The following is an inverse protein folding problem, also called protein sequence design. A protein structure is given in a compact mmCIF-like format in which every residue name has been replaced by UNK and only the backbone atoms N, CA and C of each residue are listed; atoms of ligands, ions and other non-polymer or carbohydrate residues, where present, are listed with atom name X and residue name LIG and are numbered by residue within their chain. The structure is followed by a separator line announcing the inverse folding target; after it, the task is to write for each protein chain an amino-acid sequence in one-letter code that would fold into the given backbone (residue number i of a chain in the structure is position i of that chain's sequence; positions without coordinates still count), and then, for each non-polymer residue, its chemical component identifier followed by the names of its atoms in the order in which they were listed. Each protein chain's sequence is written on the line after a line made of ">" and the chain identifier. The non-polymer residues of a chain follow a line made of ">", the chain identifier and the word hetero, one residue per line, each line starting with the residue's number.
data_IF_873779231187
#
_entry.id   IF_873779231187
#
_cell.length_a   1.000
_cell.length_b   1.000
_cell.length_c   1.000
_cell.angle_alpha   90.00
_cell.angle_beta   90.00
_cell.angle_gamma   90.00
#
_symmetry.space_group_name_H-M   'P 1'
#
loop_
_entity.id
_entity.type
_entity.pdbx_description
1 polymer ?
#
# COMPACT_ATOMS: atom_id res chain seq x y z
N UNK A 1 28.98 9.72 11.24
CA UNK A 1 27.89 10.44 12.79
C UNK A 1 27.99 9.29 13.73
N UNK A 2 27.42 9.63 14.83
CA UNK A 2 27.89 8.66 16.34
C UNK A 2 25.95 7.94 16.15
N UNK A 3 25.76 7.32 16.68
CA UNK A 3 24.18 6.60 16.83
C UNK A 3 23.85 7.52 17.76
N UNK A 4 24.52 8.49 18.42
CA UNK A 4 23.83 9.36 19.25
C UNK A 4 23.03 10.42 18.61
N UNK A 5 24.02 10.90 17.81
CA UNK A 5 23.63 11.75 16.40
C UNK A 5 22.42 11.88 16.12
N UNK A 6 22.66 10.73 15.29
CA UNK A 6 21.59 9.66 14.54
C UNK A 6 20.47 9.87 14.85
N UNK A 7 19.86 9.44 16.10
CA UNK A 7 18.97 8.55 17.01
C UNK A 7 18.53 10.38 17.47
N UNK A 8 19.27 10.98 17.76
CA UNK A 8 18.66 12.81 18.25
C UNK A 8 18.09 13.29 17.51
N UNK A 9 18.76 12.90 16.42
CA UNK A 9 18.04 13.78 14.89
C UNK A 9 17.03 13.20 14.44
N UNK A 10 16.98 12.24 14.37
CA UNK A 10 15.31 11.65 13.62
C UNK A 10 14.45 10.97 14.15
N UNK A 11 14.72 11.15 15.90
CA UNK A 11 13.33 10.87 17.00
C UNK A 11 12.62 12.12 17.19
N UNK A 12 12.58 12.96 17.25
CA UNK A 12 11.41 13.92 17.00
C UNK A 12 10.64 13.54 15.55
N UNK A 13 11.18 13.18 14.33
CA UNK A 13 10.24 13.06 13.33
C UNK A 13 9.59 11.62 13.12
N UNK A 14 10.22 11.06 13.81
CA UNK A 14 10.02 9.21 13.87
C UNK A 14 8.52 9.56 14.87
N UNK A 15 8.61 10.04 16.16
CA UNK A 15 7.83 10.33 16.72
C UNK A 15 6.03 10.80 16.00
N UNK A 16 6.74 12.30 15.68
CA UNK A 16 5.48 12.83 14.81
C UNK A 16 4.70 11.87 14.07
N UNK A 17 5.52 10.88 12.90
CA UNK A 17 5.04 10.01 11.98
C UNK A 17 4.28 8.88 12.84
N UNK A 18 4.88 8.62 13.77
CA UNK A 18 4.63 7.15 14.45
C UNK A 18 3.09 7.54 15.01
N UNK A 19 2.91 8.64 15.49
CA UNK A 19 1.56 8.80 16.46
C UNK A 19 0.60 9.21 15.22
N UNK A 20 0.89 10.01 14.00
CA UNK A 20 0.05 10.28 12.64
C UNK A 20 -0.58 9.40 12.51
N UNK A 21 0.46 8.16 12.03
CA UNK A 21 -0.16 6.58 11.30
C UNK A 21 -0.99 5.74 12.10
N UNK A 22 -0.79 5.89 13.55
CA UNK A 22 -1.42 5.43 14.74
C UNK A 22 -3.26 5.52 14.50
N UNK A 23 -3.44 6.89 13.78
CA UNK A 23 -5.01 7.44 13.58
C UNK A 23 -5.38 7.07 12.20
N UNK A 24 -4.16 6.73 11.33
CA UNK A 24 -4.75 6.18 10.04
C UNK A 24 -5.06 4.19 10.07
N UNK A 25 -3.55 3.94 11.08
CA UNK A 25 -4.41 2.43 11.16
C UNK A 25 -5.34 1.73 11.98
N UNK A 26 -6.28 2.78 12.43
CA UNK A 26 -7.32 1.83 12.46
C UNK A 26 -8.43 2.22 11.89
N UNK A 27 -8.42 2.86 10.54
CA UNK A 27 -8.96 2.21 9.52
C UNK A 27 -8.47 1.31 8.44
N UNK A 28 -7.05 0.80 8.42
CA UNK A 28 -6.69 -0.16 7.26
C UNK A 28 -6.03 -1.04 8.31
N UNK A 29 -5.97 -1.42 9.83
CA UNK A 29 -5.58 -2.88 10.08
C UNK A 29 -6.07 -3.65 9.95
N UNK A 30 -5.64 -5.02 9.47
CA UNK A 30 -6.55 -6.19 9.34
C UNK A 30 -7.16 -6.04 8.16
N UNK A 31 -7.15 -5.02 7.31
CA UNK A 31 -7.59 -5.17 5.76
C UNK A 31 -7.04 -5.46 5.00
N UNK A 32 -6.90 -6.49 4.17
CA UNK A 32 -6.56 -7.44 3.14
C UNK A 32 -6.73 -6.24 2.32
N UNK A 33 -5.02 -6.41 1.14
CA UNK A 33 -5.17 -5.39 -0.16
C UNK A 33 -4.11 -6.28 -1.17
N UNK A 34 -4.73 -6.19 -2.50
CA UNK A 34 -4.15 -6.50 -3.48
C UNK A 34 -3.50 -4.83 -4.08
N UNK A 35 -2.43 -5.50 -4.91
CA UNK A 35 -1.70 -4.59 -5.69
C UNK A 35 -2.05 -5.23 -7.49
N UNK A 36 -2.44 -4.57 -8.59
CA UNK A 36 -2.05 -4.60 -9.77
C UNK A 36 -0.21 -3.84 -10.05
N UNK A 37 0.29 -4.46 -11.39
CA UNK A 37 1.64 -3.64 -11.33
C UNK A 37 1.01 -2.07 -12.10
N UNK A 38 1.94 -1.14 -12.01
CA UNK A 38 1.63 0.04 -12.27
C UNK A 38 3.47 0.80 -12.25
N UNK A 39 4.09 0.43 -11.37
CA UNK A 39 4.61 1.73 -11.00
C UNK A 39 6.26 1.35 -10.28
N UNK A 40 6.65 -0.23 -9.97
CA UNK A 40 7.33 -0.44 -9.07
C UNK A 40 7.16 0.11 -7.37
N UNK A 41 6.52 1.23 -7.35
CA UNK A 41 6.06 1.54 -5.99
C UNK A 41 5.45 0.44 -4.84
N UNK A 42 4.82 -1.04 -6.02
CA UNK A 42 4.27 -2.08 -5.21
C UNK A 42 4.64 -2.83 -3.89
N UNK A 43 5.96 -2.64 -4.11
CA UNK A 43 6.72 -3.36 -3.13
C UNK A 43 6.91 -2.58 -1.86
N UNK A 44 7.78 -0.94 -1.81
CA UNK A 44 7.23 -0.56 -0.88
C UNK A 44 6.38 -0.38 -0.49
N UNK A 45 5.65 -0.06 -1.12
CA UNK A 45 3.99 0.67 -0.55
C UNK A 45 3.82 -0.67 0.22
N UNK A 46 3.33 -2.02 -0.13
CA UNK A 46 3.32 -3.46 0.22
C UNK A 46 3.73 -3.40 1.99
N UNK A 47 4.91 -3.07 1.74
CA UNK A 47 6.03 -3.23 3.00
C UNK A 47 5.34 -2.08 3.84
N UNK A 48 5.37 -1.29 3.85
CA UNK A 48 5.06 0.14 4.44
C UNK A 48 3.45 -0.09 5.24
N UNK A 49 2.23 -0.65 4.55
CA UNK A 49 1.12 -0.96 4.75
C UNK A 49 0.99 -2.15 5.66
N UNK A 50 1.94 -2.89 5.29
CA UNK A 50 1.65 -4.30 5.84
C UNK A 50 1.96 -3.85 7.49
N UNK A 51 3.43 -3.73 7.49
CA UNK A 51 4.38 -3.44 8.54
C UNK A 51 4.24 -2.09 9.88
N UNK A 52 3.19 -0.79 9.18
CA UNK A 52 3.05 0.19 9.90
C UNK A 52 1.70 0.41 9.94
N UNK A 53 0.66 0.06 9.09
CA UNK A 53 -0.44 0.23 9.15
C UNK A 53 -1.55 -1.32 9.51
N UNK A 54 -0.51 -2.42 9.59
CA UNK A 54 -1.08 -3.46 9.82
C UNK A 54 -2.04 -4.18 9.02
N UNK A 55 -1.93 -3.76 7.47
CA UNK A 55 -2.93 -4.69 6.40
C UNK A 55 -2.24 -5.96 6.31
N UNK A 56 -2.61 -6.92 5.42
CA UNK A 56 -2.94 -8.12 5.30
C UNK A 56 -2.78 -7.89 3.52
N UNK A 57 -1.48 -8.55 2.91
CA UNK A 57 -1.08 -8.71 1.69
C UNK A 57 -1.45 -9.66 0.90
N UNK A 58 -2.21 -9.80 -0.39
CA UNK A 58 -2.68 -10.83 -1.07
C UNK A 58 -2.05 -11.02 -2.16
N UNK A 59 -1.96 -10.06 -2.73
CA UNK A 59 -0.66 -10.28 -4.28
C UNK A 59 -0.35 -9.03 -4.42
N UNK A 60 0.82 -8.83 -4.14
CA UNK A 60 1.54 -7.52 -4.81
C UNK A 60 2.15 -7.49 -5.98
N UNK A 61 1.83 -7.24 -7.20
CA UNK A 61 2.15 -6.86 -8.61
C UNK A 61 2.77 -5.79 -8.39
N UNK A 62 4.36 -6.51 -9.82
CA UNK A 62 4.97 -5.49 -10.07
C UNK A 62 5.36 -5.39 -11.47
N UNK A 63 5.09 -4.46 -12.19
CA UNK A 63 5.45 -4.44 -13.72
C UNK A 63 6.91 -5.01 -14.13
N UNK A 64 8.20 -4.80 -12.73
CA UNK A 64 9.51 -5.55 -13.27
C UNK A 64 9.96 -5.32 -11.95
N UNK A 65 10.90 -6.34 -11.66
CA UNK A 65 11.22 -6.64 -10.16
C UNK A 65 13.15 -6.92 -10.67
N UNK A 66 13.48 -5.44 -10.25
CA UNK A 66 14.86 -5.81 -9.89
C UNK A 66 15.34 -5.81 -8.56
N UNK A 67 15.94 -7.69 -8.67
CA UNK A 67 15.90 -7.93 -7.50
C UNK A 67 16.77 -7.31 -6.48
N UNK A 68 17.92 -7.26 -7.21
CA UNK A 68 19.24 -6.69 -6.23
C UNK A 68 18.87 -5.34 -5.68
N UNK A 69 18.18 -4.45 -6.43
CA UNK A 69 18.00 -3.04 -5.70
C UNK A 69 16.58 -2.79 -4.78
N UNK A 70 15.99 -4.17 -5.05
CA UNK A 70 14.43 -4.18 -4.02
C UNK A 70 15.29 -5.15 -2.69
N UNK A 71 16.15 -5.48 -2.74
CA UNK A 71 16.32 -6.57 -1.58
C UNK A 71 15.83 -6.25 -0.54
N UNK A 72 16.56 -5.28 0.35
CA UNK A 72 16.07 -4.47 1.65
C UNK A 72 14.51 -4.43 1.29
N UNK A 73 13.72 -3.81 0.74
CA UNK A 73 12.14 -4.19 0.62
C UNK A 73 11.80 -4.99 0.87
N UNK A 74 12.12 -6.42 -0.11
CA UNK A 74 11.63 -7.82 0.05
C UNK A 74 12.46 -8.79 1.17
N UNK A 75 13.17 -7.77 1.93
CA UNK A 75 13.53 -8.68 3.25
C UNK A 75 12.83 -8.11 4.32
N UNK A 76 12.00 -6.93 4.17
CA UNK A 76 10.67 -6.81 5.11
C UNK A 76 9.83 -6.79 4.93
N UNK A 77 9.10 -7.82 3.63
CA UNK A 77 8.42 -7.87 3.34
C UNK A 77 7.70 -9.42 4.72
N UNK A 78 6.69 -9.34 4.84
CA UNK A 78 5.90 -10.65 5.26
C UNK A 78 6.40 -12.19 4.62
N UNK A 79 6.55 -13.10 5.39
CA UNK A 79 7.22 -14.34 4.95
C UNK A 79 5.83 -14.43 4.31
N UNK A 80 5.69 -15.15 2.96
CA UNK A 80 5.10 -15.73 2.34
C UNK A 80 4.01 -14.79 1.32
N UNK A 81 4.60 -13.58 1.63
CA UNK A 81 3.90 -12.64 -0.05
C UNK A 81 3.99 -13.23 -1.06
N UNK A 82 2.79 -13.44 -1.58
CA UNK A 82 2.56 -13.57 -3.25
C UNK A 82 3.24 -12.20 -3.73
N UNK A 83 4.48 -12.31 -5.02
CA UNK A 83 4.62 -11.33 -5.42
C UNK A 83 4.85 -12.05 -6.77
N UNK A 84 4.54 -10.75 -8.10
CA UNK A 84 4.09 -11.36 -9.51
C UNK A 84 4.79 -10.17 -9.96
N UNK A 85 5.85 -10.42 -10.95
CA UNK A 85 6.39 -9.76 -11.38
C UNK A 85 5.40 -9.41 -13.09
N UNK A 86 5.60 -8.64 -13.76
CA UNK A 86 4.61 -8.18 -15.45
C UNK A 86 3.36 -8.81 -14.87
N UNK A 87 2.05 -9.32 -15.93
CA UNK A 87 0.92 -8.88 -15.91
C UNK A 87 0.32 -10.20 -16.92
N UNK A 88 -0.48 -11.12 -16.60
CA UNK A 88 -1.68 -11.09 -17.90
C UNK A 88 -2.99 -10.77 -17.01
N UNK A 89 -3.53 -9.68 -17.75
CA UNK A 89 -4.54 -8.79 -17.01
C UNK A 89 -5.84 -9.80 -16.13
N UNK A 90 -6.34 -10.25 -17.33
CA UNK A 90 -7.65 -11.64 -17.21
C UNK A 90 -7.13 -12.59 -15.95
N UNK A 91 -6.17 -13.26 -15.69
CA UNK A 91 -5.91 -14.40 -14.87
C UNK A 91 -5.86 -13.38 -13.53
N UNK A 92 -5.30 -12.29 -13.34
CA UNK A 92 -5.18 -11.52 -12.51
C UNK A 92 -6.48 -10.91 -12.03
N UNK A 93 -7.10 -10.59 -13.03
CA UNK A 93 -8.83 -10.29 -12.10
C UNK A 93 -9.44 -11.33 -11.88
N UNK A 94 -9.01 -12.60 -11.89
CA UNK A 94 -9.57 -13.87 -11.40
C UNK A 94 -9.19 -13.98 -9.96
N UNK A 95 -7.85 -13.98 -9.52
CA UNK A 95 -7.25 -14.14 -8.30
C UNK A 95 -7.74 -12.84 -7.57
N UNK A 96 -7.87 -11.84 -8.02
CA UNK A 96 -7.92 -10.51 -7.45
C UNK A 96 -9.41 -10.71 -6.37
N UNK A 97 -10.62 -11.39 -7.91
CA UNK A 97 -12.32 -11.58 -7.35
C UNK A 97 -12.12 -12.69 -6.42
N UNK A 98 -10.99 -13.99 -6.90
CA UNK A 98 -11.35 -14.89 -5.94
C UNK A 98 -10.18 -14.60 -4.07
N UNK A 99 -9.80 -13.85 -4.57
CA UNK A 99 -9.29 -13.00 -2.89
C UNK A 99 -10.28 -12.75 -1.98
N UNK A 100 -10.80 -11.58 -3.13
CA UNK A 100 -11.93 -10.67 -2.46
C UNK A 100 -10.88 -9.92 -1.41
N UNK A 101 -9.84 -8.62 -1.60
CA UNK A 101 -9.43 -7.94 -0.93
C UNK A 101 -10.42 -6.59 -0.73
N UNK A 102 -10.45 -6.41 0.53
CA UNK A 102 -10.99 -4.95 0.87
C UNK A 102 -10.53 -3.81 0.32
N UNK A 103 -8.91 -3.41 -0.05
CA UNK A 103 -8.61 -2.56 -0.98
C UNK A 103 -8.09 -3.48 -2.15
N UNK A 104 -8.53 -2.54 -3.40
CA UNK A 104 -7.94 -3.06 -4.45
C UNK A 104 -6.71 -1.66 -5.13
N UNK A 105 -5.13 -2.15 -5.34
CA UNK A 105 -4.68 0.14 -5.88
C UNK A 105 -4.32 -1.13 -7.42
N UNK A 106 -5.06 -0.02 -8.31
CA UNK A 106 -5.38 -0.65 -9.91
C UNK A 106 -4.80 0.64 -10.50
N UNK A 107 -4.49 0.48 -12.13
CA UNK A 107 -4.79 1.99 -12.63
C UNK A 107 -6.30 2.51 -13.06
N UNK A 108 -6.18 3.55 -13.68
CA UNK A 108 -8.14 4.18 -13.62
C UNK A 108 -8.58 3.10 -14.98
N UNK A 109 -8.20 2.32 -15.87
CA UNK A 109 -8.53 1.13 -16.67
C UNK A 109 -9.99 0.20 -15.88
N UNK A 110 -9.23 0.16 -14.65
CA UNK A 110 -9.52 -0.93 -13.69
C UNK A 110 -10.39 -0.95 -12.51
N UNK A 111 -9.95 0.64 -12.13
CA UNK A 111 -11.29 1.33 -10.80
C UNK A 111 -12.47 1.56 -11.01
N UNK A 112 -12.94 2.08 -12.11
CA UNK A 112 -14.49 2.11 -12.16
C UNK A 112 -15.44 0.46 -12.22
N UNK A 113 -14.17 -0.41 -13.44
CA UNK A 113 -15.09 -1.48 -13.40
C UNK A 113 -15.19 -2.48 -12.08
N UNK A 114 -13.96 -2.52 -11.55
CA UNK A 114 -13.82 -2.94 -9.89
C UNK A 114 -15.00 -2.78 -8.92
N UNK A 115 -15.13 -1.52 -8.84
CA UNK A 115 -16.06 -0.84 -8.22
C UNK A 115 -17.60 -1.08 -8.45
N UNK A 116 -18.07 -1.20 -9.62
CA UNK A 116 -19.16 -2.18 -10.36
C UNK A 116 -19.30 -3.07 -9.75
N UNK A 117 -17.93 -4.17 -9.63
CA UNK A 117 -18.68 -5.17 -8.85
C UNK A 117 -18.01 -5.55 -7.17
N UNK A 118 -18.24 -4.40 -6.66
CA UNK A 118 -17.91 -4.30 -5.52
C UNK A 118 -17.02 -3.84 -4.50
N UNK A 119 -16.08 -4.39 -5.15
CA UNK A 119 -14.92 -4.11 -4.85
C UNK A 119 -14.06 -2.98 -4.66
N UNK A 120 -13.57 -2.41 -3.10
CA UNK A 120 -13.23 -0.87 -3.15
C UNK A 120 -11.45 -0.99 -3.82
N UNK A 121 -11.96 0.77 -4.89
CA UNK A 121 -10.10 0.68 -5.51
C UNK A 121 -9.66 2.16 -4.76
N UNK A 122 -7.88 2.25 -5.10
CA UNK A 122 -7.45 2.94 -4.78
C UNK A 122 -6.42 3.22 -6.15
N UNK A 123 -6.77 4.16 -7.15
CA UNK A 123 -5.93 4.32 -7.97
C UNK A 123 -4.78 4.50 -7.94
N UNK A 124 -3.95 3.58 -8.53
CA UNK A 124 -2.52 3.47 -8.60
C UNK A 124 -1.50 5.03 -9.15
N UNK A 125 -1.99 5.30 -10.24
CA UNK A 125 -1.23 7.18 -10.65
C UNK A 125 -1.20 7.96 -9.58
N UNK A 126 -1.87 7.99 -8.57
CA UNK A 126 -1.93 9.48 -7.42
C UNK A 126 -0.66 9.46 -6.55
N UNK A 127 -0.17 8.16 -6.28
CA UNK A 127 1.18 7.49 -5.33
C UNK A 127 2.35 7.87 -6.65
N UNK A 128 2.31 8.48 -7.77
CA UNK A 128 3.53 8.90 -8.12
C UNK A 128 3.68 10.42 -8.40
N UNK A 129 2.27 11.17 -8.20
CA UNK A 129 2.48 12.39 -8.18
C UNK A 129 1.92 13.18 -6.84
N UNK A 130 1.16 12.77 -5.55
CA UNK A 130 1.74 12.87 -4.50
C UNK A 130 2.74 12.98 -3.46
N UNK A 131 2.82 13.69 -3.00
CA UNK A 131 4.01 13.65 -1.88
C UNK A 131 3.85 12.73 -0.82
N UNK A 132 4.73 11.90 -1.08
CA UNK A 132 4.23 10.22 -0.02
C UNK A 132 6.09 9.86 0.47
N UNK A 133 6.99 10.61 0.15
CA UNK A 133 8.00 10.26 0.86
C UNK A 133 8.21 10.96 2.27
N UNK A 134 9.19 10.59 3.03
CA UNK A 134 9.90 10.76 4.42
C UNK A 134 8.68 10.86 5.41
N UNK A 135 9.56 11.21 6.70
CA UNK A 135 8.68 11.35 8.40
C UNK A 135 7.20 12.25 7.75
N UNK A 136 7.24 13.62 7.20
CA UNK A 136 6.59 14.33 7.36
C UNK A 136 5.20 13.79 6.66
N UNK A 137 4.97 13.07 5.53
CA UNK A 137 4.01 12.87 4.34
C UNK A 137 3.91 11.20 4.45
N UNK A 138 4.54 10.54 5.88
CA UNK A 138 3.62 9.04 6.41
C UNK A 138 2.53 9.22 6.26
N UNK A 139 1.90 10.21 7.14
CA UNK A 139 0.16 10.20 7.35
C UNK A 139 -0.53 10.23 6.30
N UNK A 140 -0.23 11.14 5.49
CA UNK A 140 -0.79 11.48 4.24
C UNK A 140 -0.75 10.29 3.27
N UNK A 141 0.30 10.21 2.86
CA UNK A 141 0.25 8.32 2.36
C UNK A 141 -0.54 7.59 2.98
N UNK A 142 -0.79 7.16 4.24
CA UNK A 142 -1.66 6.10 4.70
C UNK A 142 -3.18 6.97 4.48
N UNK A 143 -3.21 7.89 4.65
CA UNK A 143 -4.47 8.28 3.94
C UNK A 143 -5.44 8.42 2.64
N UNK A 144 -4.46 8.64 1.76
CA UNK A 144 -4.11 7.60 0.07
C UNK A 144 -5.12 6.28 0.23
N UNK A 145 -4.72 5.49 1.30
CA UNK A 145 -5.10 3.79 1.07
C UNK A 145 -6.92 4.11 2.01
N UNK A 146 -6.53 4.98 2.92
CA UNK A 146 -7.91 5.00 4.43
C UNK A 146 -9.27 5.56 3.20
N UNK A 147 -8.58 6.56 2.67
CA UNK A 147 -9.70 7.42 2.62
C UNK A 147 -10.95 6.97 1.32
N UNK A 148 -10.56 5.72 0.04
CA UNK A 148 -11.27 5.03 -0.63
C UNK A 148 -12.54 3.94 0.41
N UNK A 149 -11.99 3.55 1.95
CA UNK A 149 -12.30 2.71 2.54
C UNK A 149 -13.71 3.21 3.27
N UNK A 150 -13.55 4.86 3.53
CA UNK A 150 -14.09 5.46 4.66
C UNK A 150 -15.06 5.99 3.42
N UNK A 151 -14.97 6.56 2.25
CA UNK A 151 -15.87 6.92 1.48
C UNK A 151 -16.90 6.22 1.35
N UNK A 152 -16.24 4.48 1.25
CA UNK A 152 -17.26 3.54 1.19
C UNK A 152 -18.52 3.70 2.24
N UNK A 153 -17.80 3.72 3.47
CA UNK A 153 -18.49 3.09 4.76
C UNK A 153 -19.37 4.22 4.86
N UNK A 154 -19.48 5.43 4.54
CA UNK A 154 -20.31 6.73 4.67
C UNK A 154 -21.14 6.93 3.59
N UNK A 155 -21.12 6.51 2.41
CA UNK A 155 -21.94 5.83 1.47
C UNK A 155 -22.98 4.95 1.84
N UNK A 156 -22.36 3.81 2.28
CA UNK A 156 -23.29 2.54 2.78
C UNK A 156 -24.34 2.52 4.20
N UNK A 157 -24.04 4.04 5.35
CA UNK A 157 -25.35 4.69 5.66
C UNK A 157 -26.45 4.98 5.20
#
# INVERSE_FOLDING_TARGET
>A
VSTATFDAVTQPARERAASALARQRVQLEGKRIFFFPDSQLEIPLARFLSRELGMQLTEVGTPYLHRTHMAEELALLPEGTFLSEGQHVDKQLDRCRAHRPDLVVCGLGLANPLEAEGLTTKWAIELVFTPIQGYEQAADLAELFSRPLVRRMRLAA
#
